data_IF_096603175212
#
_entry.id   IF_096603175212
#
_cell.length_a   1.000
_cell.length_b   1.000
_cell.length_c   1.000
_cell.angle_alpha   90.00
_cell.angle_beta   90.00
_cell.angle_gamma   90.00
#
_symmetry.space_group_name_H-M   'P 1'
#
loop_
_entity.id
_entity.type
_entity.pdbx_description
1 polymer ?
#
# COMPACT_ATOMS: atom_id res chain seq x y z
N UNK A 1 9.50 -4.50 8.83
CA UNK A 1 9.06 -3.20 8.41
C UNK A 1 8.25 -3.68 7.32
N UNK A 2 6.82 -3.42 6.75
CA UNK A 2 6.20 -3.95 5.64
C UNK A 2 5.84 -2.51 5.21
N UNK A 3 6.12 -2.45 3.98
CA UNK A 3 6.43 -0.90 3.08
C UNK A 3 5.92 -1.74 1.81
N UNK A 4 4.68 -0.62 1.42
CA UNK A 4 3.71 -0.22 0.53
C UNK A 4 4.22 0.60 -0.04
N UNK A 5 5.10 0.17 -1.44
CA UNK A 5 5.71 1.03 -2.27
C UNK A 5 5.16 1.31 -3.77
N UNK A 6 4.66 2.48 -4.22
CA UNK A 6 4.20 2.90 -5.13
C UNK A 6 5.34 3.70 -5.92
N UNK A 7 5.53 2.52 -7.32
CA UNK A 7 6.45 2.96 -8.23
C UNK A 7 6.01 3.76 -9.19
N UNK A 8 6.23 5.04 -9.55
CA UNK A 8 5.69 5.68 -10.89
C UNK A 8 6.77 5.33 -11.57
N UNK A 9 7.67 4.61 -12.05
CA UNK A 9 8.64 4.88 -13.43
C UNK A 9 7.96 3.82 -14.21
N UNK A 10 7.29 2.55 -13.67
CA UNK A 10 7.20 1.45 -14.03
C UNK A 10 5.95 1.40 -14.74
N UNK A 11 4.88 2.39 -14.58
CA UNK A 11 3.30 2.51 -14.83
C UNK A 11 2.69 1.34 -14.13
N UNK A 12 2.88 0.99 -12.81
CA UNK A 12 2.08 0.12 -11.89
C UNK A 12 2.21 0.62 -10.25
N UNK A 13 1.29 -0.41 -9.73
CA UNK A 13 1.59 -0.30 -8.26
C UNK A 13 2.55 -1.79 -7.58
N UNK A 14 2.78 -1.43 -6.39
CA UNK A 14 3.86 -2.48 -5.93
C UNK A 14 3.80 -2.89 -4.93
N UNK A 15 3.29 -4.31 -4.31
CA UNK A 15 3.69 -4.30 -2.84
C UNK A 15 4.35 -5.02 -2.32
N UNK A 16 5.54 -4.90 -1.43
CA UNK A 16 6.30 -5.60 -0.90
C UNK A 16 5.88 -5.82 0.54
N UNK A 17 7.39 -6.31 0.95
CA UNK A 17 8.04 -6.24 2.85
C UNK A 17 9.37 -6.76 2.44
N UNK A 18 9.98 -6.35 3.73
CA UNK A 18 11.12 -6.95 4.18
C UNK A 18 11.68 -7.35 4.64
N UNK A 19 12.39 -8.69 4.36
CA UNK A 19 13.17 -9.52 6.12
C UNK A 19 14.61 -9.63 6.13
N UNK A 20 15.04 -9.47 6.68
CA UNK A 20 16.34 -9.34 7.46
C UNK A 20 16.74 -8.43 6.21
N UNK A 21 15.92 -7.22 6.45
CA UNK A 21 16.90 -6.09 5.47
C UNK A 21 17.17 -6.23 4.03
N UNK A 22 16.54 -7.55 3.56
CA UNK A 22 16.45 -7.65 2.21
C UNK A 22 14.97 -7.15 1.56
N UNK A 23 14.28 -7.06 0.31
CA UNK A 23 13.46 -6.86 -0.09
C UNK A 23 12.90 -8.47 -0.60
N UNK A 24 11.49 -8.75 -0.67
CA UNK A 24 11.08 -10.17 -0.92
C UNK A 24 10.08 -9.97 -2.04
N UNK A 25 9.70 -11.03 -2.31
CA UNK A 25 8.28 -11.20 -3.53
C UNK A 25 7.53 -9.91 -4.41
N UNK A 26 7.45 -8.87 -5.29
CA UNK A 26 6.88 -7.94 -5.26
C UNK A 26 5.38 -8.85 -5.94
N UNK A 27 4.38 -7.90 -5.49
CA UNK A 27 2.60 -8.21 -5.85
C UNK A 27 2.54 -7.10 -6.60
N UNK A 28 1.97 -6.99 -7.85
CA UNK A 28 2.06 -6.01 -8.51
C UNK A 28 0.70 -5.81 -9.20
N UNK A 29 0.01 -4.20 -9.24
CA UNK A 29 -1.15 -4.19 -10.09
C UNK A 29 -0.67 -2.88 -11.17
N UNK A 30 -1.74 -2.89 -12.28
CA UNK A 30 -1.94 -1.80 -13.05
C UNK A 30 -1.86 -0.30 -11.95
N UNK A 31 -1.61 1.09 -12.51
CA UNK A 31 -1.38 1.78 -12.55
C UNK A 31 -3.00 2.54 -12.13
N UNK A 32 -3.29 3.27 -11.42
CA UNK A 32 -4.60 3.52 -11.19
C UNK A 32 -4.79 5.16 -10.85
N UNK A 33 -3.73 5.55 -10.64
CA UNK A 33 -3.80 7.24 -10.55
C UNK A 33 -3.66 7.76 -11.76
N UNK A 34 -3.66 8.90 -11.87
CA UNK A 34 -3.59 9.87 -12.88
C UNK A 34 -3.40 11.09 -11.73
N UNK A 35 -2.20 12.08 -12.07
CA UNK A 35 -1.64 13.58 -11.68
C UNK A 35 -3.32 14.49 -11.93
N UNK A 36 -3.38 15.15 -10.24
CA UNK A 36 -3.96 16.21 -10.85
C UNK A 36 -5.85 15.48 -10.57
N UNK A 37 -5.85 14.83 -9.80
CA UNK A 37 -6.98 13.48 -8.96
C UNK A 37 -6.78 13.67 -7.38
N UNK A 38 -7.72 13.93 -6.93
CA UNK A 38 -7.63 12.97 -5.49
C UNK A 38 -8.25 11.65 -5.58
N UNK A 39 -7.48 11.01 -4.64
CA UNK A 39 -8.17 9.96 -4.41
C UNK A 39 -7.99 9.05 -2.69
N UNK A 40 -9.04 8.54 -2.56
CA UNK A 40 -9.51 8.07 -1.14
C UNK A 40 -8.83 6.43 -1.10
N UNK A 41 -7.38 6.44 -0.05
CA UNK A 41 -6.90 4.80 0.02
C UNK A 41 -7.29 4.11 1.25
N UNK A 42 -7.58 3.69 0.93
CA UNK A 42 -7.82 2.54 2.69
C UNK A 42 -7.23 1.35 2.72
N UNK A 43 -6.82 1.03 3.60
CA UNK A 43 -5.82 -0.27 3.78
C UNK A 43 -6.56 -0.75 5.25
N UNK A 44 -7.13 -1.86 4.71
CA UNK A 44 -7.55 -3.15 5.80
C UNK A 44 -7.28 -4.40 5.78
N UNK A 45 -6.44 -4.47 7.02
CA UNK A 45 -6.32 -5.75 7.20
C UNK A 45 -7.33 -7.11 7.35
N UNK A 46 -7.47 -7.69 7.20
CA UNK A 46 -8.40 -8.91 7.24
C UNK A 46 -7.52 -10.56 7.56
N UNK A 47 -8.03 -11.29 8.12
CA UNK A 47 -7.35 -12.69 7.73
C UNK A 47 -6.14 -13.27 6.90
N UNK A 48 -5.44 -12.20 7.30
CA UNK A 48 -3.99 -12.51 7.02
C UNK A 48 -3.67 -11.87 5.48
N UNK A 49 -4.45 -11.00 5.01
CA UNK A 49 -4.16 -9.83 4.02
C UNK A 49 -4.52 -8.49 4.43
N UNK A 50 -3.90 -7.82 3.81
CA UNK A 50 -4.63 -6.31 4.03
C UNK A 50 -4.75 -5.99 2.48
N UNK A 51 -6.31 -5.45 2.53
CA UNK A 51 -6.96 -5.20 1.32
C UNK A 51 -7.19 -3.79 1.18
N UNK A 52 -6.58 -3.33 -0.23
CA UNK A 52 -6.24 -1.75 -0.48
C UNK A 52 -7.71 -1.98 -1.54
N UNK A 53 -8.27 -0.49 -0.81
CA UNK A 53 -9.53 0.22 -1.33
C UNK A 53 -9.24 1.13 -2.17
N UNK A 54 -9.23 1.47 -3.20
CA UNK A 54 -9.19 2.63 -4.31
C UNK A 54 -11.19 3.65 -4.22
N UNK A 55 -10.76 4.78 -3.68
CA UNK A 55 -12.55 5.39 -3.68
C UNK A 55 -13.33 3.85 -3.32
N UNK A 56 -12.99 3.58 -1.98
CA UNK A 56 -14.25 2.32 -1.53
C UNK A 56 -14.47 1.52 -2.52
N UNK A 57 -13.89 1.35 -3.78
CA UNK A 57 -13.84 -0.17 -4.33
C UNK A 57 -12.34 -0.84 -4.55
N UNK A 58 -12.58 -2.50 -3.87
CA UNK A 58 -11.17 -3.09 -3.89
C UNK A 58 -10.50 -3.02 -5.15
N UNK A 59 -9.50 -2.33 -5.05
CA UNK A 59 -7.97 -2.17 -6.00
C UNK A 59 -7.36 -3.61 -6.07
N UNK A 60 -6.52 -4.00 -5.07
CA UNK A 60 -5.59 -5.05 -4.80
C UNK A 60 -6.01 -5.51 -3.37
N UNK A 61 -5.49 -6.54 -3.24
CA UNK A 61 -5.03 -7.19 -2.08
C UNK A 61 -3.60 -7.42 -2.05
N UNK A 62 -2.83 -7.49 -0.45
CA UNK A 62 -1.37 -8.16 -0.41
C UNK A 62 -1.74 -9.31 0.92
N UNK A 63 -1.13 -10.01 0.60
CA UNK A 63 -0.60 -11.25 1.87
C UNK A 63 0.49 -11.15 2.44
N UNK A 64 -0.15 -10.55 4.24
CA UNK A 64 0.58 -10.21 4.88
C UNK A 64 1.71 -11.31 5.07
N UNK A 65 3.08 -11.07 5.44
CA UNK A 65 3.97 -11.52 5.76
C UNK A 65 4.43 -11.36 6.91
N UNK A 66 4.39 -10.74 7.88
CA UNK A 66 4.03 -10.82 9.43
C UNK A 66 2.78 -10.27 9.94
N UNK A 67 2.65 -10.67 11.08
CA UNK A 67 0.89 -10.07 11.50
C UNK A 67 1.21 -8.86 11.44
N UNK A 68 -0.51 -7.92 11.04
CA UNK A 68 -0.50 -6.60 11.23
C UNK A 68 -0.96 -5.88 12.37
N UNK A 69 -0.77 -6.88 13.34
CA UNK A 69 -1.01 -6.56 15.02
C UNK A 69 0.53 -6.08 15.08
N UNK A 70 1.68 -6.41 13.92
CA UNK A 70 3.11 -5.92 14.86
C UNK A 70 3.67 -4.77 13.70
N UNK A 71 2.29 -4.15 13.26
CA UNK A 71 2.67 -2.32 13.00
C UNK A 71 2.36 -1.35 13.69
N UNK A 72 3.46 -0.95 13.82
CA UNK A 72 3.28 0.40 14.76
C UNK A 72 3.23 1.47 14.15
N UNK A 73 4.13 1.69 12.97
CA UNK A 73 4.34 3.45 11.93
C UNK A 73 3.76 3.03 10.28
N UNK A 74 3.16 4.22 10.07
CA UNK A 74 3.31 4.16 8.54
C UNK A 74 3.70 5.42 8.46
N UNK A 75 4.23 5.37 7.04
CA UNK A 75 5.07 6.21 6.39
C UNK A 75 4.76 6.63 4.74
N UNK A 76 4.26 8.03 4.45
CA UNK A 76 3.57 8.19 3.24
C UNK A 76 5.13 9.19 3.29
N UNK A 77 5.77 9.18 1.85
CA UNK A 77 6.56 10.08 0.99
C UNK A 77 6.15 9.39 -0.22
N UNK A 78 7.27 10.46 -1.12
CA UNK A 78 7.19 10.47 -2.67
C UNK A 78 6.60 11.38 -3.37
N UNK A 79 6.41 11.64 -4.46
CA UNK A 79 5.29 13.12 -4.78
C UNK A 79 3.66 12.59 -4.77
N UNK A 80 3.18 13.23 -3.62
CA UNK A 80 1.92 12.93 -3.03
C UNK A 80 1.83 14.59 -2.28
N UNK A 81 0.32 15.02 -2.03
CA UNK A 81 -0.01 15.95 -1.34
C UNK A 81 -1.01 14.95 -0.76
N UNK A 82 -0.94 15.03 1.06
CA UNK A 82 -1.86 13.90 1.86
C UNK A 82 -2.64 15.18 2.48
N UNK A 83 -3.70 14.93 1.64
CA UNK A 83 -5.25 15.84 2.53
C UNK A 83 -5.56 15.36 3.61
N UNK A 84 -5.71 14.15 4.55
CA UNK A 84 -5.76 13.21 5.31
C UNK A 84 -5.31 12.34 5.89
N UNK A 85 -5.41 11.55 6.64
CA UNK A 85 -5.02 10.83 6.85
C UNK A 85 -5.82 10.15 8.28
N UNK A 86 -7.00 9.07 8.13
CA UNK A 86 -7.34 8.65 9.47
C UNK A 86 -6.93 7.18 9.89
N UNK A 87 -6.97 6.66 11.20
CA UNK A 87 -6.52 5.32 11.63
C UNK A 87 -7.95 5.18 12.62
N UNK A 88 -8.19 3.78 12.56
CA UNK A 88 -9.45 3.19 13.59
C UNK A 88 -8.99 2.02 13.82
#
# INVERSE_FOLDING_TARGET
MENALILHNENSVVCNSTSNGGWLNEERAGMPFRTERVYTLEFVSNYGQIQILLNGTPFMSFAERLPSSEIHSVEIGGDVHVHSAHIH
#
